data_IF_076190549362
#
_entry.id   IF_076190549362
#
_cell.length_a   1.000
_cell.length_b   1.000
_cell.length_c   1.000
_cell.angle_alpha   90.00
_cell.angle_beta   90.00
_cell.angle_gamma   90.00
#
_symmetry.space_group_name_H-M   'P 1'
#
loop_
_entity.id
_entity.type
_entity.pdbx_description
1 polymer ?
#
# COMPACT_ATOMS: atom_id res chain seq x y z
N UNK A 1 24.63 66.08 -40.85
CA UNK A 1 24.19 66.33 -41.87
C UNK A 1 23.85 64.88 -42.19
N UNK A 2 22.24 64.98 -42.45
CA UNK A 2 21.76 63.38 -42.88
C UNK A 2 21.81 63.96 -44.50
N UNK A 3 21.43 62.73 -45.29
CA UNK A 3 19.80 62.15 -45.65
C UNK A 3 20.06 60.60 -45.58
N UNK A 4 19.13 59.84 -45.75
CA UNK A 4 17.63 59.84 -46.08
C UNK A 4 16.76 58.62 -46.28
N UNK A 5 15.67 58.30 -45.45
CA UNK A 5 14.87 57.60 -45.72
C UNK A 5 14.92 57.30 -47.18
N UNK A 6 14.51 56.31 -47.32
CA UNK A 6 13.70 55.22 -48.59
C UNK A 6 13.92 53.59 -48.43
N UNK A 7 12.96 53.14 -48.36
CA UNK A 7 12.75 51.69 -47.96
C UNK A 7 11.80 50.53 -47.61
N UNK A 8 10.85 51.90 -47.15
CA UNK A 8 9.44 51.43 -46.03
C UNK A 8 8.13 51.09 -46.95
N UNK A 9 8.59 50.68 -48.09
CA UNK A 9 7.41 50.33 -49.31
C UNK A 9 7.64 48.99 -50.11
N UNK A 10 7.92 48.27 -49.63
CA UNK A 10 8.07 46.84 -50.28
C UNK A 10 8.26 46.01 -49.22
N UNK A 11 7.82 46.19 -47.95
CA UNK A 11 7.65 44.57 -47.27
C UNK A 11 6.14 44.62 -46.71
N UNK A 12 5.34 45.47 -47.45
CA UNK A 12 3.20 45.59 -46.73
C UNK A 12 3.00 44.74 -48.19
N UNK A 13 3.64 43.92 -48.67
CA UNK A 13 2.50 43.07 -49.94
C UNK A 13 2.98 41.68 -49.79
N UNK A 14 3.36 40.83 -49.23
CA UNK A 14 3.71 39.71 -49.26
C UNK A 14 2.59 39.01 -47.64
N UNK A 15 2.15 39.39 -47.34
CA UNK A 15 1.29 38.96 -46.02
C UNK A 15 -0.08 38.73 -46.18
N UNK A 16 -0.44 38.30 -47.26
CA UNK A 16 -1.77 38.26 -47.25
C UNK A 16 -1.88 36.84 -48.23
N UNK A 17 -1.44 35.41 -47.84
CA UNK A 17 -1.62 34.15 -48.95
C UNK A 17 -1.49 33.24 -47.96
N UNK A 18 -1.38 33.35 -46.69
CA UNK A 18 -1.68 31.69 -45.60
C UNK A 18 -2.30 32.02 -44.62
N UNK A 19 -3.84 32.34 -45.17
CA UNK A 19 -5.11 32.05 -43.83
C UNK A 19 -6.06 31.13 -44.60
N UNK A 20 -6.19 29.99 -44.62
CA UNK A 20 -6.79 28.83 -44.31
C UNK A 20 -6.46 27.31 -44.07
N UNK A 21 -6.72 27.09 -43.24
CA UNK A 21 -6.56 25.76 -42.74
C UNK A 21 -5.77 25.14 -41.55
N UNK A 22 -6.17 25.65 -40.58
CA UNK A 22 -6.44 25.34 -39.11
C UNK A 22 -8.14 24.75 -39.08
N UNK A 23 -8.11 23.28 -39.57
CA UNK A 23 -8.79 22.59 -39.27
C UNK A 23 -8.60 22.48 -37.35
N UNK A 24 -10.24 22.72 -37.33
CA UNK A 24 -10.08 22.16 -35.48
C UNK A 24 -9.73 20.67 -34.98
N UNK A 25 -8.92 20.20 -35.04
CA UNK A 25 -8.81 18.63 -34.66
C UNK A 25 -9.80 18.87 -33.11
N UNK A 26 -10.71 18.80 -33.44
CA UNK A 26 -11.80 18.32 -31.78
C UNK A 26 -10.74 17.06 -31.64
N UNK A 27 -10.25 16.96 -30.21
CA UNK A 27 -9.79 16.00 -29.52
C UNK A 27 -11.00 15.40 -28.78
N UNK A 28 -11.37 14.65 -29.98
CA UNK A 28 -12.80 13.90 -29.57
C UNK A 28 -11.71 12.92 -28.32
N UNK A 29 -12.19 13.28 -26.87
CA UNK A 29 -11.57 12.48 -25.91
C UNK A 29 -12.42 11.35 -25.86
N UNK A 30 -11.96 10.10 -26.36
CA UNK A 30 -12.50 9.10 -26.18
C UNK A 30 -12.50 8.71 -25.10
N UNK A 31 -13.19 9.14 -24.10
CA UNK A 31 -14.04 9.10 -22.88
C UNK A 31 -14.31 7.46 -23.22
N UNK A 32 -13.55 6.40 -22.70
CA UNK A 32 -13.53 4.88 -22.81
C UNK A 32 -14.64 4.80 -21.73
N UNK A 33 -15.88 4.97 -21.79
CA UNK A 33 -17.24 4.49 -20.81
C UNK A 33 -16.29 3.19 -20.44
N UNK A 34 -15.92 3.29 -19.22
CA UNK A 34 -15.56 2.07 -18.21
C UNK A 34 -16.51 1.16 -18.22
N UNK A 35 -17.01 0.02 -19.74
CA UNK A 35 -17.37 -0.94 -19.43
C UNK A 35 -17.83 -1.43 -17.76
N UNK A 36 -19.21 -1.10 -16.98
CA UNK A 36 -19.25 -1.64 -15.51
C UNK A 36 -19.37 -2.86 -15.42
N UNK A 37 -18.07 -3.89 -15.57
CA UNK A 37 -17.93 -4.99 -15.17
C UNK A 37 -18.20 -4.94 -14.09
N UNK A 38 -19.65 -5.32 -13.49
CA UNK A 38 -19.67 -5.45 -12.07
C UNK A 38 -19.61 -7.19 -12.14
N UNK A 39 -19.13 -7.74 -10.90
CA UNK A 39 -19.11 -8.84 -10.45
C UNK A 39 -20.52 -8.98 -9.85
N UNK A 40 -21.60 -9.68 -10.20
CA UNK A 40 -22.68 -9.67 -9.45
C UNK A 40 -22.77 -9.76 -7.94
N UNK A 41 -23.78 -9.29 -6.95
CA UNK A 41 -23.83 -9.87 -6.02
C UNK A 41 -22.72 -8.83 -5.27
N UNK A 42 -21.76 -8.36 -5.67
CA UNK A 42 -20.58 -7.39 -4.18
C UNK A 42 -21.09 -6.54 -3.89
N UNK A 43 -22.14 -5.41 -4.93
CA UNK A 43 -22.53 -3.98 -4.56
C UNK A 43 -24.11 -4.44 -3.50
N UNK A 44 -24.75 -5.06 -3.51
CA UNK A 44 -25.72 -5.87 -2.65
C UNK A 44 -25.16 -5.95 -1.41
N UNK A 45 -24.06 -7.31 -1.17
CA UNK A 45 -23.68 -7.60 -0.37
C UNK A 45 -22.96 -6.74 0.51
N UNK A 46 -22.05 -5.55 -0.23
CA UNK A 46 -21.39 -4.42 0.62
C UNK A 46 -22.75 -3.51 1.20
N UNK A 47 -23.52 -3.25 0.87
CA UNK A 47 -24.37 -2.24 0.67
C UNK A 47 -25.47 -2.99 2.30
N UNK A 48 -25.33 -4.12 2.35
CA UNK A 48 -25.76 -4.78 3.51
C UNK A 48 -25.35 -4.82 4.97
N UNK A 49 -24.14 -4.42 4.49
CA UNK A 49 -23.28 -4.24 5.68
C UNK A 49 -23.26 -2.36 6.15
N UNK A 50 -23.18 -1.83 5.13
CA UNK A 50 -23.73 -0.48 5.61
C UNK A 50 -24.88 -0.12 6.03
N UNK A 51 -26.25 -0.89 5.45
CA UNK A 51 -27.71 -0.99 6.21
C UNK A 51 -28.06 -1.31 7.60
N UNK A 52 -26.66 -2.48 7.91
CA UNK A 52 -26.79 -2.69 9.34
C UNK A 52 -25.74 -1.71 10.54
N UNK A 53 -25.18 -0.55 9.78
CA UNK A 53 -24.21 -0.07 10.63
C UNK A 53 -23.18 -0.52 10.66
N UNK A 54 -22.84 -1.12 10.07
CA UNK A 54 -21.54 -2.10 10.41
C UNK A 54 -19.99 -1.48 9.65
N UNK A 55 -20.13 -0.75 8.97
CA UNK A 55 -19.53 0.47 8.52
C UNK A 55 -19.87 1.85 7.28
N UNK A 56 -19.97 2.77 7.12
CA UNK A 56 -19.70 3.85 6.70
C UNK A 56 -20.00 3.15 5.21
N UNK A 57 -19.30 2.83 4.40
CA UNK A 57 -19.03 2.57 3.43
C UNK A 57 -17.80 1.99 3.09
N UNK A 58 -17.63 1.36 1.64
CA UNK A 58 -16.29 0.81 1.13
C UNK A 58 -16.39 1.36 -0.22
N UNK A 59 -15.20 0.48 -0.87
CA UNK A 59 -14.75 0.21 -2.29
C UNK A 59 -14.20 -1.04 -2.36
N UNK A 60 -14.55 -1.70 -3.32
CA UNK A 60 -14.32 -2.60 -3.65
C UNK A 60 -13.92 -2.71 -5.03
N UNK A 61 -12.80 -3.54 -5.21
CA UNK A 61 -12.30 -3.47 -6.62
C UNK A 61 -11.37 -5.17 -6.74
N UNK A 62 -12.05 -5.53 -8.53
CA UNK A 62 -10.88 -7.18 -8.87
C UNK A 62 -10.52 -6.62 -9.97
N UNK A 63 -8.96 -7.16 -10.11
CA UNK A 63 -8.34 -7.06 -11.14
C UNK A 63 -7.47 -7.83 -11.68
N UNK A 64 -7.34 -8.14 -13.14
CA UNK A 64 -6.39 -9.58 -13.42
C UNK A 64 -5.19 -8.00 -13.69
N UNK A 65 -4.12 -8.48 -14.45
CA UNK A 65 -2.44 -7.60 -15.15
C UNK A 65 -2.64 -7.11 -16.12
N UNK A 66 -4.13 -6.88 -16.74
CA UNK A 66 -4.17 -6.26 -17.87
C UNK A 66 -4.88 -5.03 -17.54
N UNK A 67 -6.17 -5.16 -16.88
CA UNK A 67 -7.99 -4.52 -16.63
C UNK A 67 -8.23 -4.96 -15.13
N UNK A 68 -9.19 -3.81 -15.42
CA UNK A 68 -10.13 -3.71 -13.84
C UNK A 68 -11.34 -4.68 -14.18
N UNK A 69 -11.89 -5.89 -13.60
CA UNK A 69 -12.72 -6.81 -13.69
C UNK A 69 -14.29 -6.21 -12.75
N UNK A 70 -13.74 -5.67 -11.50
CA UNK A 70 -14.63 -4.73 -11.16
C UNK A 70 -14.27 -3.73 -10.08
N UNK A 71 -15.50 -2.95 -10.42
CA UNK A 71 -14.90 -1.64 -9.40
C UNK A 71 -16.01 -1.08 -9.11
N UNK A 72 -16.51 -0.70 -7.65
CA UNK A 72 -17.89 -0.50 -7.40
C UNK A 72 -17.62 0.46 -6.05
N UNK A 73 -18.30 1.37 -5.56
CA UNK A 73 -18.53 1.72 -4.31
C UNK A 73 -19.64 1.84 -3.63
N UNK A 74 -20.04 1.50 -2.27
CA UNK A 74 -21.54 1.57 -1.38
C UNK A 74 -21.05 2.80 -0.39
N UNK A 75 -22.44 2.95 0.18
CA UNK A 75 -22.30 4.02 1.52
C UNK A 75 -21.73 5.40 1.33
N UNK A 76 -21.31 5.58 2.29
CA UNK A 76 -20.95 6.94 2.70
C UNK A 76 -19.74 7.27 2.65
N UNK A 77 -18.25 8.34 2.22
CA UNK A 77 -17.73 8.13 2.64
C UNK A 77 -17.51 9.65 4.01
N UNK A 78 -18.35 10.01 4.45
CA UNK A 78 -18.80 10.97 5.02
C UNK A 78 -20.27 10.56 5.89
N UNK A 79 -20.23 10.43 7.12
CA UNK A 79 -22.11 9.74 7.47
C UNK A 79 -22.33 11.14 7.87
N UNK A 80 -21.29 11.99 8.35
CA UNK A 80 -22.30 12.90 9.09
C UNK A 80 -22.82 13.98 8.18
N UNK A 81 -22.01 14.19 6.88
CA UNK A 81 -22.28 14.77 5.70
C UNK A 81 -22.72 14.49 4.66
N UNK A 82 -22.84 12.81 5.02
CA UNK A 82 -23.81 11.99 3.98
C UNK A 82 -23.44 12.20 2.30
N UNK A 83 -21.98 12.71 2.61
CA UNK A 83 -21.08 12.41 1.35
C UNK A 83 -20.75 11.03 0.85
N UNK A 84 -21.56 10.59 -0.74
CA UNK A 84 -21.61 9.56 -1.00
C UNK A 84 -19.77 8.53 -1.15
N UNK A 85 -19.99 7.40 -0.85
CA UNK A 85 -18.32 6.61 -1.23
C UNK A 85 -18.56 6.82 -2.52
N UNK A 86 -17.12 6.88 -2.94
CA UNK A 86 -16.78 6.93 -4.96
C UNK A 86 -15.59 5.78 -4.96
N UNK A 87 -15.00 5.37 -5.87
CA UNK A 87 -13.74 4.68 -6.28
C UNK A 87 -12.82 5.99 -6.06
N UNK A 88 -12.60 7.23 -6.08
CA UNK A 88 -11.97 7.83 -6.01
C UNK A 88 -11.23 8.41 -4.82
N UNK A 89 -12.00 7.97 -3.65
CA UNK A 89 -11.60 8.54 -1.96
C UNK A 89 -9.98 8.03 -1.69
N UNK A 90 -9.93 8.41 -0.78
CA UNK A 90 -8.30 8.19 -0.52
C UNK A 90 -8.88 7.25 0.83
N UNK A 91 -7.41 6.61 1.33
CA UNK A 91 -8.23 5.29 2.70
C UNK A 91 -6.59 5.39 3.24
N UNK A 92 -6.78 5.71 4.82
CA UNK A 92 -5.27 5.14 5.35
C UNK A 92 -5.34 2.95 5.39
N UNK A 93 -4.35 2.89 4.50
CA UNK A 93 -4.07 1.94 4.12
C UNK A 93 -3.34 1.20 5.26
N UNK A 94 -2.72 1.52 6.22
CA UNK A 94 -2.41 0.76 7.49
C UNK A 94 -1.29 0.13 6.93
N UNK A 95 -1.38 -1.45 7.64
CA UNK A 95 -0.40 -2.01 7.40
C UNK A 95 -0.41 -3.08 5.99
N UNK A 96 -1.64 -2.56 4.88
CA UNK A 96 -0.72 -2.71 3.40
C UNK A 96 0.04 -2.02 3.28
N UNK A 97 1.06 -0.95 3.79
CA UNK A 97 2.21 -0.33 3.57
C UNK A 97 2.99 -1.39 3.72
N UNK A 98 3.50 -2.53 4.54
CA UNK A 98 4.12 -3.38 4.52
C UNK A 98 5.08 -3.92 2.97
N UNK A 99 3.87 -4.70 2.18
CA UNK A 99 3.94 -5.19 0.99
C UNK A 99 4.72 -4.08 0.19
N UNK A 100 4.17 -2.17 0.10
CA UNK A 100 4.91 -1.79 -0.56
C UNK A 100 6.62 -1.29 -0.07
N UNK A 101 6.71 -1.60 1.17
CA UNK A 101 8.09 -1.72 1.62
C UNK A 101 8.85 -2.83 1.44
N UNK A 102 8.13 -3.58 1.38
CA UNK A 102 8.97 -4.91 1.53
C UNK A 102 9.40 -5.06 -0.26
N UNK A 103 8.21 -4.25 -1.38
CA UNK A 103 8.54 -4.30 -2.93
C UNK A 103 10.08 -3.23 -2.94
N UNK A 104 9.92 -2.19 -1.89
CA UNK A 104 11.17 -0.96 -2.05
C UNK A 104 12.96 -1.90 -1.72
N UNK A 105 12.65 -2.98 -0.21
CA UNK A 105 13.82 -3.34 -0.60
C UNK A 105 13.96 -4.14 -1.66
N UNK A 106 13.08 -5.27 -1.94
CA UNK A 106 13.32 -5.83 -3.13
C UNK A 106 13.73 -5.45 -4.30
N UNK A 107 13.64 -4.00 -4.83
CA UNK A 107 14.03 -3.10 -5.87
C UNK A 107 15.29 -3.39 -5.75
N UNK A 108 16.01 -3.06 -4.63
CA UNK A 108 17.63 -2.95 -4.20
C UNK A 108 18.19 -4.20 -4.08
N UNK A 109 17.07 -5.05 -3.90
CA UNK A 109 18.07 -6.86 -4.01
C UNK A 109 17.92 -6.54 -5.13
N UNK A 110 17.46 -7.23 -6.24
CA UNK A 110 17.30 -6.78 -7.48
C UNK A 110 18.85 -5.75 -8.28
N UNK A 111 18.83 -4.47 -7.52
CA UNK A 111 20.38 -4.33 -8.08
C UNK A 111 21.52 -4.45 -7.42
N UNK A 112 21.17 -5.59 -6.62
CA UNK A 112 22.80 -5.97 -5.91
C UNK A 112 23.15 -5.40 -5.26
N UNK A 113 22.32 -4.22 -3.94
CA UNK A 113 22.90 -3.41 -3.08
C UNK A 113 22.32 -3.86 -1.69
N UNK A 114 21.38 -4.65 -1.25
CA UNK A 114 21.01 -5.28 -0.21
C UNK A 114 21.01 -7.17 -0.68
N UNK A 115 21.06 -7.81 0.02
CA UNK A 115 21.24 -8.78 0.21
C UNK A 115 20.61 -9.60 1.65
N UNK A 116 18.78 -10.66 1.23
CA UNK A 116 18.19 -10.93 2.01
C UNK A 116 18.55 -11.08 3.56
N UNK A 117 19.55 -12.09 3.26
CA UNK A 117 20.67 -13.22 4.34
C UNK A 117 21.19 -11.91 5.14
N UNK A 118 22.05 -11.07 4.51
CA UNK A 118 22.88 -10.20 5.46
C UNK A 118 22.21 -10.05 6.81
N UNK A 119 23.12 -9.44 7.60
CA UNK A 119 23.14 -8.87 8.56
C UNK A 119 22.54 -7.93 8.64
N UNK A 120 21.37 -7.13 9.85
CA UNK A 120 21.00 -6.05 9.55
C UNK A 120 22.13 -4.50 9.92
N UNK A 121 22.95 -4.87 10.49
CA UNK A 121 23.93 -4.60 11.08
C UNK A 121 25.26 -4.48 9.88
N UNK A 122 25.25 -4.51 8.47
CA UNK A 122 26.15 -3.96 7.62
C UNK A 122 25.47 -3.14 7.05
N UNK A 123 24.40 -2.55 7.06
CA UNK A 123 23.93 -1.58 7.12
C UNK A 123 23.45 -0.39 7.86
N UNK A 124 23.39 -0.62 8.82
CA UNK A 124 23.07 -0.07 10.35
C UNK A 124 23.87 -0.27 11.37
N UNK A 125 25.20 0.06 11.14
CA UNK A 125 25.90 -0.63 12.76
C UNK A 125 26.00 -0.35 13.86
N UNK A 126 24.90 0.66 14.36
CA UNK A 126 24.05 0.40 15.59
C UNK A 126 23.42 -0.31 16.01
N UNK A 127 22.96 -1.45 15.10
CA UNK A 127 22.52 -2.84 15.39
C UNK A 127 23.23 -3.64 15.41
N UNK A 128 24.20 -3.70 15.58
CA UNK A 128 25.51 -4.71 15.91
C UNK A 128 26.03 -4.39 16.57
N UNK A 129 24.95 -4.13 18.01
CA UNK A 129 24.87 -4.02 19.76
C UNK A 129 23.86 -4.67 20.19
N UNK A 130 22.59 -5.24 19.09
CA UNK A 130 21.73 -6.05 19.90
C UNK A 130 22.12 -6.96 20.56
N UNK A 131 20.64 -7.05 21.70
CA UNK A 131 21.42 -7.97 22.98
C UNK A 131 20.10 -9.04 23.44
N UNK A 132 19.91 -10.35 23.39
CA UNK A 132 18.49 -10.49 23.96
C UNK A 132 18.77 -10.65 25.33
N UNK A 133 17.74 -10.90 26.34
CA UNK A 133 17.66 -10.62 27.54
C UNK A 133 18.59 -11.80 28.03
N UNK A 134 19.47 -12.56 27.91
CA UNK A 134 20.90 -13.25 28.65
C UNK A 134 21.93 -12.33 28.17
N UNK A 135 21.91 -10.99 27.70
CA UNK A 135 23.08 -10.27 27.52
C UNK A 135 23.94 -10.60 26.15
N UNK A 136 23.47 -11.72 25.66
CA UNK A 136 24.06 -12.49 24.32
C UNK A 136 23.90 -11.52 23.03
N UNK A 137 24.90 -11.53 22.19
CA UNK A 137 24.36 -10.80 21.05
C UNK A 137 23.95 -11.72 20.02
N UNK A 138 23.09 -10.84 19.52
CA UNK A 138 22.17 -11.49 18.31
C UNK A 138 22.28 -10.98 17.01
N UNK A 139 22.22 -11.79 15.78
CA UNK A 139 22.35 -11.04 14.61
C UNK A 139 21.02 -11.62 14.03
N UNK A 140 20.46 -10.38 13.45
CA UNK A 140 19.29 -9.97 12.56
C UNK A 140 19.55 -9.98 11.59
N UNK A 141 18.77 -10.60 10.05
CA UNK A 141 19.10 -10.48 8.62
C UNK A 141 17.58 -9.61 8.50
N UNK A 142 18.10 -9.10 7.17
CA UNK A 142 17.33 -8.23 6.24
C UNK A 142 15.91 -8.98 6.46
N UNK A 143 15.71 -10.35 6.11
CA UNK A 143 14.83 -11.44 6.11
C UNK A 143 13.83 -11.05 6.99
N UNK A 144 14.64 -11.21 7.95
CA UNK A 144 13.80 -11.53 9.45
C UNK A 144 13.31 -10.29 9.93
N UNK A 145 13.41 -8.90 9.48
CA UNK A 145 12.57 -7.64 10.26
C UNK A 145 11.72 -7.84 9.12
N UNK A 146 11.66 -8.63 7.59
CA UNK A 146 10.60 -8.35 6.59
C UNK A 146 9.53 -9.63 7.07
N UNK A 147 10.05 -10.74 7.73
CA UNK A 147 9.05 -12.03 7.78
C UNK A 147 8.52 -11.84 9.32
N UNK A 148 8.85 -10.94 10.21
CA UNK A 148 8.47 -10.94 11.51
C UNK A 148 8.83 -12.02 12.35
N UNK A 149 10.15 -12.20 12.47
CA UNK A 149 10.91 -13.44 12.59
C UNK A 149 12.31 -12.70 13.72
N UNK A 150 12.12 -11.22 13.66
CA UNK A 150 13.74 -10.80 13.84
C UNK A 150 13.70 -10.91 15.20
N UNK A 151 12.43 -11.10 16.76
CA UNK A 151 12.47 -11.16 17.64
C UNK A 151 12.95 -9.43 18.64
N UNK A 152 13.27 -8.22 17.69
CA UNK A 152 13.07 -7.24 18.17
C UNK A 152 12.39 -6.39 18.64
N UNK A 153 12.26 -5.80 19.65
CA UNK A 153 10.98 -5.60 21.12
C UNK A 153 9.71 -4.29 20.18
N UNK A 154 8.98 -4.03 20.18
CA UNK A 154 7.94 -3.51 19.32
C UNK A 154 7.83 -2.36 21.29
N UNK A 155 8.36 -1.16 20.53
CA UNK A 155 8.42 0.00 21.37
C UNK A 155 6.84 0.63 21.25
N UNK A 156 6.30 1.28 22.29
CA UNK A 156 5.18 2.17 22.76
C UNK A 156 5.55 3.38 21.88
N UNK A 157 4.64 3.43 20.77
CA UNK A 157 4.82 4.87 19.94
C UNK A 157 5.49 5.32 19.53
N UNK A 158 6.03 4.61 18.57
CA UNK A 158 7.61 5.39 17.70
C UNK A 158 6.46 6.41 17.05
N UNK A 159 5.33 6.78 17.07
CA UNK A 159 4.55 8.09 16.32
C UNK A 159 5.16 9.44 16.91
N UNK A 160 5.92 9.56 17.85
CA UNK A 160 6.09 10.98 18.28
C UNK A 160 7.76 11.48 17.30
N UNK A 161 8.51 9.81 16.90
CA UNK A 161 9.48 10.50 16.17
C UNK A 161 8.82 11.25 14.21
N UNK A 162 9.77 12.10 14.42
CA UNK A 162 9.78 12.35 13.03
C UNK A 162 10.85 11.66 12.00
N UNK A 163 11.93 10.89 12.12
CA UNK A 163 12.80 10.77 11.11
C UNK A 163 12.37 8.82 11.77
N UNK A 164 12.73 7.72 10.37
CA UNK A 164 13.22 6.47 10.61
C UNK A 164 14.48 6.41 11.29
N UNK A 165 15.42 7.27 11.32
CA UNK A 165 16.44 7.22 11.97
C UNK A 165 16.68 7.83 13.24
N UNK A 166 15.56 8.06 14.06
CA UNK A 166 15.70 8.50 15.44
C UNK A 166 14.86 7.13 15.90
N UNK A 167 13.86 6.50 15.37
CA UNK A 167 13.27 5.30 15.63
C UNK A 167 14.18 4.41 15.47
N UNK A 168 15.11 4.17 14.39
CA UNK A 168 16.18 3.03 14.15
C UNK A 168 17.15 2.92 15.64
N UNK A 169 17.49 4.20 16.06
CA UNK A 169 18.12 4.39 16.71
C UNK A 169 17.59 4.05 18.84
N UNK A 170 16.59 4.18 18.54
CA UNK A 170 15.78 3.64 20.04
C UNK A 170 15.88 2.39 19.91
N UNK A 171 15.66 1.65 18.57
CA UNK A 171 15.46 0.23 18.56
C UNK A 171 16.72 -0.81 18.96
N UNK A 172 17.75 0.08 18.67
CA UNK A 172 19.04 -0.49 18.66
C UNK A 172 19.60 -0.77 20.13
N UNK A 173 18.70 -0.26 20.97
CA UNK A 173 18.85 -0.06 22.29
C UNK A 173 17.96 -0.97 22.86
N UNK A 174 16.93 -1.41 22.40
CA UNK A 174 16.11 -2.68 23.30
C UNK A 174 17.01 -3.64 22.96
N UNK A 175 15.95 -4.55 23.66
CA UNK A 175 16.19 -6.10 24.04
C UNK A 175 15.87 -6.95 22.83
N UNK A 176 16.54 -7.96 22.17
CA UNK A 176 15.72 -8.53 21.39
C UNK A 176 15.03 -9.62 22.21
N UNK A 177 13.74 -10.34 21.90
CA UNK A 177 13.00 -11.06 23.23
C UNK A 177 12.72 -12.28 22.72
N UNK A 178 13.48 -12.71 21.74
CA UNK A 178 13.73 -14.17 21.18
C UNK A 178 14.50 -14.05 20.27
N UNK A 179 15.48 -15.30 20.27
CA UNK A 179 16.42 -16.13 19.06
C UNK A 179 15.89 -15.59 17.66
N UNK A 180 16.24 -15.02 16.84
CA UNK A 180 16.12 -13.95 15.61
C UNK A 180 15.90 -15.71 14.86
N UNK A 181 14.11 -15.54 14.11
CA UNK A 181 14.58 -17.00 13.28
C UNK A 181 13.44 -17.82 13.95
N UNK A 182 13.38 -18.19 15.54
CA UNK A 182 12.68 -19.02 16.21
C UNK A 182 11.26 -19.15 16.55
N UNK A 183 10.84 -17.71 16.60
CA UNK A 183 9.23 -17.55 16.16
C UNK A 183 9.16 -16.30 15.62
N UNK A 184 7.78 -16.12 14.89
CA UNK A 184 6.73 -15.15 14.29
C UNK A 184 6.51 -14.18 15.41
N UNK A 185 7.00 -13.25 15.56
CA UNK A 185 5.68 -11.93 15.97
C UNK A 185 5.34 -10.85 15.32
N UNK A 186 4.28 -10.97 15.03
CA UNK A 186 4.12 -9.14 13.97
C UNK A 186 4.58 -8.36 14.41
N UNK A 187 5.44 -7.31 13.85
CA UNK A 187 6.35 -6.47 14.34
C UNK A 187 6.39 -5.28 13.32
N UNK A 188 6.18 -3.95 13.94
CA UNK A 188 6.62 -2.70 13.48
C UNK A 188 8.09 -2.34 13.38
N UNK A 189 8.62 -2.79 14.84
CA UNK A 189 9.93 -2.35 14.69
C UNK A 189 11.04 -2.64 13.26
N UNK A 190 10.48 -4.03 13.43
CA UNK A 190 11.29 -4.90 11.92
C UNK A 190 11.45 -4.16 10.58
N UNK A 191 9.86 -3.65 10.21
CA UNK A 191 9.62 -3.09 8.95
C UNK A 191 9.89 -1.75 8.58
N UNK A 192 10.10 -0.84 9.91
CA UNK A 192 10.61 0.33 9.69
C UNK A 192 12.46 0.42 9.77
N UNK A 193 12.82 -0.53 10.34
CA UNK A 193 14.52 -1.17 10.58
C UNK A 193 14.93 -1.49 9.25
N UNK A 194 14.07 -2.19 8.32
CA UNK A 194 13.69 -2.66 6.32
C UNK A 194 13.87 -1.36 5.88
N UNK A 195 13.25 -0.14 6.22
CA UNK A 195 12.69 1.28 5.67
C UNK A 195 14.09 1.62 5.50
N UNK A 196 14.40 2.14 6.73
CA UNK A 196 15.67 2.53 6.82
C UNK A 196 16.97 2.56 6.37
N UNK A 197 17.20 0.51 6.48
CA UNK A 197 18.04 0.28 5.36
C UNK A 197 17.68 0.53 3.74
N UNK A 198 16.54 0.86 3.12
CA UNK A 198 16.48 1.73 1.91
C UNK A 198 17.02 3.49 1.83
N UNK A 199 16.57 3.74 3.32
CA UNK A 199 17.22 5.07 3.34
C UNK A 199 18.55 5.25 3.10
N UNK A 200 19.58 4.27 3.92
CA UNK A 200 21.15 4.41 3.67
C UNK A 200 21.65 3.74 2.63
N UNK A 201 20.82 2.60 1.67
CA UNK A 201 21.42 2.10 0.71
C UNK A 201 20.96 3.07 -0.25
N UNK A 202 19.93 3.79 -0.77
CA UNK A 202 19.81 4.97 -1.85
C UNK A 202 19.93 5.90 -1.25
N UNK A 203 20.57 6.69 -0.25
CA UNK A 203 20.98 7.75 -0.10
C UNK A 203 19.47 8.69 -0.34
N UNK A 204 18.61 8.20 -0.42
CA UNK A 204 17.22 8.79 -0.21
C UNK A 204 16.60 9.07 0.99
N UNK A 205 15.19 9.80 1.29
CA UNK A 205 14.17 9.52 2.45
C UNK A 205 13.26 8.30 2.08
N UNK A 206 12.49 7.74 3.15
CA UNK A 206 11.89 6.48 2.58
C UNK A 206 10.85 6.92 2.03
N UNK A 207 10.45 8.28 1.94
CA UNK A 207 8.61 9.09 1.61
C UNK A 207 9.32 8.97 -0.11
N UNK A 208 10.05 9.59 -0.47
CA UNK A 208 10.95 10.23 -1.34
C UNK A 208 11.79 9.00 -2.00
N UNK A 209 11.80 7.79 -1.80
CA UNK A 209 11.88 6.52 -2.77
C UNK A 209 10.54 5.96 -3.01
N UNK A 210 9.57 5.88 -2.31
CA UNK A 210 8.40 5.26 -2.68
C UNK A 210 7.94 6.37 -3.69
N UNK A 211 7.72 7.76 -3.68
CA UNK A 211 7.22 8.12 -4.44
C UNK A 211 8.10 8.24 -5.97
N UNK A 212 9.23 8.19 -5.77
CA UNK A 212 10.54 8.30 -7.12
C UNK A 212 10.23 6.66 -8.03
N UNK A 213 10.63 5.81 -7.26
CA UNK A 213 10.77 4.78 -7.39
C UNK A 213 9.70 3.53 -7.95
N UNK A 214 8.36 4.10 -6.90
CA UNK A 214 7.49 2.71 -7.01
C UNK A 214 6.14 4.19 -7.69
N UNK A 215 5.77 4.90 -7.17
CA UNK A 215 4.38 5.39 -7.25
C UNK A 215 4.98 6.79 -8.83
N UNK A 216 5.89 7.42 -9.28
CA UNK A 216 5.76 7.90 -10.46
C UNK A 216 6.39 6.75 -11.68
N UNK A 217 6.86 5.30 -11.72
CA UNK A 217 6.60 4.79 -12.64
C UNK A 217 5.41 4.08 -12.99
N UNK A 218 4.50 3.86 -11.70
CA UNK A 218 3.65 3.17 -11.62
C UNK A 218 2.06 4.22 -11.80
N UNK A 219 2.37 5.31 -11.84
CA UNK A 219 1.53 6.83 -12.25
C UNK A 219 0.39 6.84 -10.76
N UNK A 220 0.94 6.33 -9.76
CA UNK A 220 0.23 6.90 -8.39
C UNK A 220 0.48 8.07 -8.13
N UNK A 221 -0.50 8.67 -8.38
CA UNK A 221 -1.37 9.83 -7.97
C UNK A 221 -1.35 10.34 -6.23
N UNK A 222 -1.95 9.21 -6.18
CA UNK A 222 -3.05 9.44 -5.03
C UNK A 222 -2.57 8.31 -3.99
N UNK A 223 -1.06 7.54 -3.93
CA UNK A 223 -0.24 6.98 -2.86
C UNK A 223 1.23 8.00 -1.84
N UNK A 224 0.69 7.95 -0.85
CA UNK A 224 1.86 8.97 -0.08
C UNK A 224 1.72 8.54 1.52
N UNK A 225 2.67 8.93 1.78
CA UNK A 225 3.16 8.83 3.43
C UNK A 225 2.01 10.65 3.68
N UNK A 226 2.24 11.68 3.22
CA UNK A 226 1.74 13.10 3.38
C UNK A 226 0.86 13.35 1.98
N UNK A 227 -0.58 13.43 2.84
CA UNK A 227 -1.46 13.94 1.71
C UNK A 227 -1.40 15.41 1.24
N UNK A 228 -1.65 16.13 0.18
CA UNK A 228 -1.88 17.44 -0.18
C UNK A 228 -3.47 17.87 0.48
N UNK A 229 -3.69 19.24 0.84
CA UNK A 229 -4.98 19.74 1.17
C UNK A 229 -5.84 19.48 -0.11
N UNK A 230 -5.70 19.31 -0.94
CA UNK A 230 -6.81 18.27 -2.14
C UNK A 230 -6.92 16.99 -2.15
N UNK A 231 -6.13 16.27 -1.82
CA UNK A 231 -6.26 14.56 -1.09
C UNK A 231 -6.89 14.75 0.31
N UNK A 232 -6.65 15.36 1.09
CA UNK A 232 -7.17 15.14 2.50
C UNK A 232 -8.45 15.25 2.42
N UNK A 233 -8.89 16.54 1.46
CA UNK A 233 -11.03 16.33 1.28
C UNK A 233 -11.36 15.41 0.60
N UNK A 234 -10.28 14.20 -0.25
CA UNK A 234 -10.86 12.88 -0.48
C UNK A 234 -10.76 11.66 0.46
N UNK A 235 -10.30 12.26 1.91
CA UNK A 235 -9.89 10.56 2.49
C UNK A 235 -11.23 10.40 3.36
N UNK A 236 -11.66 9.68 3.10
CA UNK A 236 -12.33 8.80 3.87
C UNK A 236 -12.38 8.54 5.12
N UNK A 237 -13.71 9.27 5.80
CA UNK A 237 -13.67 9.53 7.34
C UNK A 237 -13.03 7.96 8.15
N UNK A 238 -12.83 7.78 8.95
CA UNK A 238 -12.72 6.60 10.10
C UNK A 238 -14.08 6.38 11.11
N UNK A 239 -14.38 5.36 11.69
CA UNK A 239 -15.48 5.21 12.37
C UNK A 239 -15.02 3.85 13.43
N UNK A 240 -15.66 4.43 14.28
CA UNK A 240 -15.78 3.00 15.45
C UNK A 240 -17.07 2.41 15.43
N UNK A 241 -17.63 1.57 15.39
CA UNK A 241 -19.15 1.00 15.85
C UNK A 241 -19.12 0.63 17.45
N UNK A 242 -20.37 1.25 17.91
CA UNK A 242 -19.96 1.31 19.18
C UNK A 242 -21.31 0.20 19.75
N UNK A 243 -21.08 -0.38 21.15
CA UNK A 243 -21.84 -2.03 21.45
C UNK A 243 -23.71 -1.69 20.80
N UNK A 244 -24.13 -0.16 21.09
CA UNK A 244 -25.20 0.10 20.74
C UNK A 244 -25.67 -0.52 18.82
N UNK A 245 -24.54 -0.59 17.54
CA UNK A 245 -24.60 -0.47 16.89
C UNK A 245 -24.08 0.79 15.91
N UNK A 246 -23.85 1.92 16.78
CA UNK A 246 -24.07 3.16 16.15
C UNK A 246 -22.63 3.30 15.80
N UNK A 247 -22.31 4.02 14.30
CA UNK A 247 -21.11 4.41 14.04
C UNK A 247 -20.73 6.10 14.92
N UNK A 248 -19.57 6.10 15.10
CA UNK A 248 -19.14 7.22 15.98
C UNK A 248 -17.45 7.57 14.73
N UNK A 249 -17.41 8.75 14.56
CA UNK A 249 -15.50 8.87 14.35
C UNK A 249 -14.98 8.91 14.95
N UNK A 250 -13.96 7.90 14.42
CA UNK A 250 -12.79 7.95 15.43
C UNK A 250 -11.11 8.45 14.35
N UNK A 251 -10.31 9.10 15.05
CA UNK A 251 -9.30 9.41 14.44
C UNK A 251 -8.12 8.26 13.64
N UNK A 252 -7.88 8.27 12.92
CA UNK A 252 -6.30 7.50 12.51
C UNK A 252 -4.92 7.85 13.76
N UNK A 253 -5.12 6.68 14.28
CA UNK A 253 -4.29 6.26 15.63
C UNK A 253 -3.04 6.75 15.37
N UNK A 254 -2.49 5.94 14.13
CA UNK A 254 -1.14 6.43 13.86
C UNK A 254 -0.67 7.42 13.51
N UNK A 255 -1.45 8.47 13.37
CA UNK A 255 -1.05 10.04 13.08
C UNK A 255 -0.82 10.71 14.44
N UNK A 256 -1.20 10.33 15.75
CA UNK A 256 -1.15 10.95 16.96
C UNK A 256 -1.64 12.07 17.28
N UNK A 257 -2.63 12.40 16.71
CA UNK A 257 -3.49 13.99 16.51
C UNK A 257 -2.70 15.09 15.72
N UNK A 258 -1.81 14.01 14.72
CA UNK A 258 -1.29 15.36 13.94
C UNK A 258 -2.22 15.16 12.42
N UNK A 259 -2.20 16.31 11.62
CA UNK A 259 -2.84 15.70 10.36
C UNK A 259 -2.32 15.13 9.11
N UNK A 260 -3.25 14.60 8.74
CA UNK A 260 -2.33 13.53 6.88
C UNK A 260 -1.42 14.46 6.24
N UNK A 261 -1.46 15.90 6.54
CA UNK A 261 -0.72 16.68 5.61
C UNK A 261 1.00 17.18 5.79
N UNK A 262 0.30 16.87 7.61
CA UNK A 262 1.99 16.98 8.42
C UNK A 262 3.14 16.55 8.14
N UNK A 263 3.80 17.22 7.71
CA UNK A 263 5.19 16.13 7.34
C UNK A 263 6.87 16.29 8.36
N UNK A 264 5.88 16.78 9.41
CA UNK A 264 6.80 16.37 10.83
C UNK A 264 6.66 15.23 11.21
N UNK A 265 5.86 14.30 10.74
CA UNK A 265 5.72 12.74 11.56
C UNK A 265 6.53 11.47 10.91
N UNK A 266 6.58 10.96 11.30
CA UNK A 266 7.19 9.45 11.04
C UNK A 266 6.63 9.38 9.44
N UNK A 267 7.63 8.77 8.52
CA UNK A 267 6.95 8.26 7.39
C UNK A 267 6.99 6.69 7.58
N UNK A 268 5.91 6.09 8.55
CA UNK A 268 6.13 5.34 8.69
C UNK A 268 5.76 3.90 7.97
N UNK A 269 7.17 3.19 7.70
CA UNK A 269 6.61 2.38 6.29
C UNK A 269 5.87 0.88 7.06
N UNK A 270 5.59 0.55 7.98
CA UNK A 270 5.42 -0.53 8.58
C UNK A 270 3.40 -0.03 8.19
N UNK A 271 2.72 1.27 8.12
CA UNK A 271 2.12 1.57 8.02
C UNK A 271 1.33 2.90 7.88
N UNK A 272 2.26 3.88 7.39
CA UNK A 272 1.85 4.88 7.05
C UNK A 272 1.71 5.74 6.41
N UNK A 273 0.92 5.28 5.15
CA UNK A 273 0.52 5.34 3.76
C UNK A 273 -1.08 5.05 3.81
N UNK A 274 -1.18 6.61 3.00
CA UNK A 274 -2.30 6.43 2.27
C UNK A 274 -2.74 5.76 0.70
N UNK A 275 -3.54 5.59 0.44
CA UNK A 275 -4.17 5.51 -1.24
C UNK A 275 -5.37 5.27 -1.66
N UNK A 276 -5.80 5.28 -2.37
CA UNK A 276 -6.77 4.86 -3.68
C UNK A 276 -6.51 3.69 -4.13
N UNK A 277 -8.15 3.07 -3.91
CA UNK A 277 -8.00 1.18 -4.42
C UNK A 277 -7.33 1.76 -5.99
N UNK A 278 -7.96 2.26 -6.91
CA UNK A 278 -7.20 2.06 -8.06
C UNK A 278 -5.47 2.33 -8.31
N UNK A 279 -5.01 3.04 -7.12
CA UNK A 279 -3.52 3.15 -7.09
C UNK A 279 -2.88 1.89 -6.94
N UNK A 280 -3.37 1.63 -5.52
CA UNK A 280 -3.30 -0.20 -5.27
C UNK A 280 -3.49 -0.98 -6.16
N UNK A 281 -4.38 -1.32 -6.88
CA UNK A 281 -4.81 -1.73 -7.79
C UNK A 281 -3.59 -2.06 -9.08
N UNK A 282 -3.06 -1.34 -9.22
CA UNK A 282 -2.25 -0.68 -10.21
C UNK A 282 -0.56 -1.58 -9.62
N UNK A 283 -0.35 -1.51 -7.74
CA UNK A 283 0.72 -2.38 -7.48
C UNK A 283 0.38 -3.69 -7.89
N UNK A 284 -1.17 -4.13 -7.54
CA UNK A 284 -1.43 -5.75 -7.59
C UNK A 284 -1.10 -5.83 -9.28
N UNK A 285 -1.82 -5.31 -10.22
CA UNK A 285 -1.32 -5.44 -11.36
C UNK A 285 0.21 -5.92 -11.77
N UNK A 286 1.12 -5.24 -11.85
CA UNK A 286 2.22 -4.34 -12.05
C UNK A 286 2.87 -6.46 -11.13
N UNK A 287 2.35 -6.84 -9.93
CA UNK A 287 2.95 -7.76 -9.00
C UNK A 287 2.04 -9.24 -10.01
N UNK A 288 1.23 -9.05 -10.41
CA UNK A 288 0.60 -10.24 -11.37
C UNK A 288 1.29 -10.09 -12.44
N UNK A 289 1.37 -8.92 -12.94
CA UNK A 289 2.32 -9.13 -14.34
C UNK A 289 4.02 -9.36 -14.32
N UNK A 290 4.59 -10.18 -12.92
CA UNK A 290 5.98 -10.87 -12.82
C UNK A 290 6.72 -9.46 -12.57
N UNK A 291 6.29 -8.29 -12.24
CA UNK A 291 7.10 -7.04 -11.84
C UNK A 291 6.60 -6.32 -12.85
N UNK A 292 6.04 -6.25 -13.94
CA UNK A 292 6.63 -5.47 -15.22
C UNK A 292 5.32 -4.58 -15.26
N UNK A 293 4.96 -3.47 -15.59
CA UNK A 293 4.07 -2.76 -15.77
C UNK A 293 4.18 -1.29 -16.78
N UNK A 294 3.15 -1.47 -18.07
CA UNK A 294 3.32 -1.11 -19.45
C UNK A 294 4.49 -1.23 -20.21
N UNK A 295 4.88 -2.40 -19.72
CA UNK A 295 6.57 -2.65 -20.48
C UNK A 295 7.35 -2.24 -19.56
N UNK A 296 7.27 -1.22 -18.61
CA UNK A 296 8.51 -1.15 -17.29
C UNK A 296 8.58 -2.50 -16.53
N UNK A 297 9.94 -3.48 -16.36
CA UNK A 297 9.94 -3.98 -15.17
C UNK A 297 10.37 -3.44 -14.19
N UNK A 298 10.28 -3.20 -13.04
CA UNK A 298 10.12 -2.17 -11.98
C UNK A 298 10.56 -3.54 -10.61
N UNK A 299 10.37 -4.80 -10.78
CA UNK A 299 10.53 -6.08 -10.06
C UNK A 299 11.20 -7.01 -11.10
N UNK A 300 12.15 -8.10 -10.67
CA UNK A 300 12.31 -9.14 -11.11
C UNK A 300 11.50 -10.08 -10.76
N UNK A 301 11.06 -10.87 -11.76
CA UNK A 301 10.05 -11.99 -11.64
C UNK A 301 10.43 -13.25 -10.50
N UNK A 302 12.13 -13.42 -10.30
CA UNK A 302 12.42 -14.00 -8.91
C UNK A 302 11.55 -12.91 -7.90
N UNK A 303 12.01 -11.73 -7.90
CA UNK A 303 11.41 -11.20 -6.30
C UNK A 303 10.17 -10.84 -6.43
N UNK A 304 9.21 -10.60 -7.27
CA UNK A 304 7.98 -11.33 -7.32
C UNK A 304 7.83 -12.85 -6.50
N UNK A 305 7.91 -13.40 -7.19
CA UNK A 305 7.70 -14.59 -6.42
C UNK A 305 8.18 -14.87 -4.85
N UNK A 306 9.88 -14.47 -4.76
CA UNK A 306 9.89 -14.51 -2.91
C UNK A 306 8.86 -13.71 -2.41
N UNK A 307 8.28 -12.71 -2.67
CA UNK A 307 7.35 -12.27 -2.35
C UNK A 307 6.31 -12.85 -1.68
N UNK A 308 5.28 -13.55 -2.69
CA UNK A 308 4.16 -14.43 -2.08
C UNK A 308 4.82 -16.03 -1.55
N UNK A 309 6.12 -16.06 -1.54
CA UNK A 309 6.50 -17.55 -1.09
C UNK A 309 6.91 -17.54 0.39
N UNK A 310 6.31 -18.24 1.00
CA UNK A 310 6.34 -18.80 2.48
C UNK A 310 7.71 -18.83 3.31
N UNK A 311 8.53 -17.89 3.73
CA UNK A 311 9.92 -17.93 4.69
C UNK A 311 9.86 -18.21 6.08
N UNK A 312 8.74 -18.50 6.99
CA UNK A 312 8.12 -18.98 8.29
C UNK A 312 8.32 -20.34 8.11
N UNK A 313 8.54 -20.92 7.71
CA UNK A 313 8.67 -22.47 7.77
C UNK A 313 7.46 -23.18 8.36
N UNK A 314 8.00 -23.51 9.49
CA UNK A 314 6.53 -24.58 10.29
C UNK A 314 6.00 -23.37 11.42
N UNK A 315 6.23 -22.04 11.72
CA UNK A 315 5.92 -21.03 12.24
C UNK A 315 4.83 -20.93 12.35
N UNK A 316 4.14 -21.34 13.51
CA UNK A 316 2.48 -20.46 13.48
C UNK A 316 2.56 -19.26 13.91
N UNK A 317 1.94 -18.34 12.54
CA UNK A 317 1.81 -17.36 12.11
C UNK A 317 0.33 -16.97 12.46
N UNK A 318 0.26 -15.60 13.07
CA UNK A 318 -0.78 -14.60 13.37
C UNK A 318 -2.06 -14.49 12.29
N UNK A 319 -2.87 -13.99 12.68
CA UNK A 319 -4.27 -13.24 12.35
C UNK A 319 -5.18 -14.36 11.63
N UNK A 320 -4.91 -15.33 10.95
CA UNK A 320 -5.59 -16.32 10.70
C UNK A 320 -5.11 -17.65 10.40
N UNK A 321 -5.41 -19.04 10.50
CA UNK A 321 -5.25 -19.73 10.58
C UNK A 321 -5.04 -20.79 9.23
N UNK A 322 -4.05 -21.55 8.89
CA UNK A 322 -3.17 -21.74 7.53
C UNK A 322 -2.85 -20.69 6.54
N UNK A 323 -2.53 -19.89 6.92
CA UNK A 323 -1.47 -18.66 6.68
C UNK A 323 0.40 -18.71 6.78
N UNK A 324 1.19 -18.11 6.25
CA UNK A 324 2.38 -18.04 6.38
C UNK A 324 2.98 -16.77 6.81
N UNK A 325 4.26 -16.99 6.52
CA UNK A 325 4.61 -15.34 6.06
C UNK A 325 5.71 -15.37 5.29
N UNK A 326 5.18 -14.57 4.36
CA UNK A 326 6.61 -13.92 3.01
C UNK A 326 7.57 -13.00 3.31
N UNK A 327 7.81 -11.92 2.08
CA UNK A 327 8.48 -10.79 2.20
C UNK A 327 7.70 -10.07 2.58
N UNK A 328 7.34 -9.45 3.93
CA UNK A 328 6.11 -7.71 4.10
C UNK A 328 4.56 -8.65 3.56
N UNK A 329 4.59 -9.90 3.24
CA UNK A 329 3.20 -10.26 2.87
C UNK A 329 2.83 -11.83 3.88
N UNK A 330 1.08 -11.34 4.21
CA UNK A 330 0.54 -12.90 4.72
C UNK A 330 0.80 -13.44 3.63
N UNK A 331 0.73 -14.83 3.70
CA UNK A 331 0.78 -15.96 2.22
C UNK A 331 -0.14 -17.18 3.16
N UNK A 332 -1.63 -17.39 1.91
CA UNK A 332 -1.81 -18.89 2.16
C UNK A 332 -1.70 -19.39 2.05
N UNK A 333 -1.18 -20.64 2.83
CA UNK A 333 -0.34 -21.96 3.02
C UNK A 333 -1.81 -22.41 2.91
N UNK A 334 -3.04 -22.80 3.11
CA UNK A 334 -3.81 -23.91 4.06
C UNK A 334 -4.55 -23.39 3.70
N UNK A 335 -5.69 -22.67 2.49
CA UNK A 335 -6.84 -22.18 2.50
C UNK A 335 -7.86 -22.75 3.24
N UNK A 336 -8.31 -22.06 4.31
CA UNK A 336 -9.38 -22.11 5.08
C UNK A 336 -9.75 -20.93 5.95
N UNK A 337 -11.22 -21.21 6.56
CA UNK A 337 -12.03 -20.16 7.46
C UNK A 337 -11.99 -19.28 6.61
N UNK A 338 -11.36 -17.73 6.95
CA UNK A 338 -11.47 -16.49 6.49
C UNK A 338 -10.77 -16.35 4.74
N UNK A 339 -10.17 -17.51 4.17
CA UNK A 339 -9.28 -17.76 3.61
C UNK A 339 -9.67 -18.91 2.11
N UNK A 340 -10.77 -20.14 2.88
CA UNK A 340 -10.99 -21.03 2.34
C UNK A 340 -11.34 -20.90 0.34
N UNK A 341 -11.96 -19.44 0.14
CA UNK A 341 -12.04 -19.70 -1.11
C UNK A 341 -10.99 -18.54 -1.74
N UNK A 342 -10.01 -18.67 -1.16
CA UNK A 342 -8.55 -18.31 -2.27
C UNK A 342 -7.63 -19.18 -2.22
N UNK A 343 -6.76 -19.23 -3.35
CA UNK A 343 -5.59 -20.21 -3.93
C UNK A 343 -4.73 -20.50 -2.72
N UNK A 344 -4.07 -21.68 -2.85
CA UNK A 344 -2.61 -21.76 -1.87
C UNK A 344 -1.58 -20.94 -2.88
N UNK A 345 -0.72 -20.22 -2.00
CA UNK A 345 -0.23 -19.41 -2.81
C UNK A 345 -0.61 -17.84 -2.92
N UNK A 346 -1.95 -17.43 -2.65
CA UNK A 346 -2.73 -16.43 -2.56
C UNK A 346 -1.34 -15.38 -1.61
N UNK A 347 -1.09 -14.15 -1.65
CA UNK A 347 -0.51 -12.88 -0.63
C UNK A 347 -0.64 -11.84 -0.61
N UNK A 348 -0.94 -11.62 0.48
CA UNK A 348 -1.08 -10.00 1.10
C UNK A 348 -1.04 -9.16 1.64
N UNK A 349 -1.92 -8.56 2.59
CA UNK A 349 -2.03 -8.04 3.23
C UNK A 349 -3.39 -7.46 3.70
N UNK A 350 -3.79 -7.57 5.14
CA UNK A 350 -4.41 -6.28 5.51
C UNK A 350 -4.16 -5.15 6.39
N UNK A 351 -5.45 -4.60 6.34
CA UNK A 351 -5.08 -3.22 7.33
C UNK A 351 -5.85 -2.77 8.48
N UNK A 352 -5.21 -2.41 10.03
CA UNK A 352 -5.85 -2.30 10.97
C UNK A 352 -7.25 -1.56 10.67
N UNK A 353 -8.09 -0.52 9.71
CA UNK A 353 -8.94 -0.48 9.96
C UNK A 353 -9.80 -1.06 8.51
N UNK A 354 -9.65 -2.13 8.43
CA UNK A 354 -10.24 -3.33 7.41
C UNK A 354 -9.99 -3.20 6.18
N UNK A 355 -8.77 -2.36 5.66
CA UNK A 355 -8.62 -2.42 4.13
C UNK A 355 -7.87 -3.58 3.85
N UNK A 356 -7.82 -4.05 2.74
CA UNK A 356 -7.49 -5.94 2.10
C UNK A 356 -7.34 -5.58 0.75
N UNK A 357 -5.55 -6.08 0.47
CA UNK A 357 -6.13 -6.37 -1.08
C UNK A 357 -4.62 -7.89 -1.12
N UNK A 358 -4.97 -9.04 -1.58
CA UNK A 358 -4.72 -10.44 -1.65
C UNK A 358 -4.92 -10.10 -3.48
N UNK A 359 -3.70 -11.10 -3.70
CA UNK A 359 -3.06 -11.42 -5.42
C UNK A 359 -3.35 -12.77 -5.27
N UNK A 360 -3.89 -13.75 -6.04
CA UNK A 360 -4.23 -14.68 -5.97
C UNK A 360 -2.92 -14.91 -7.52
N UNK A 361 -2.05 -15.39 -7.40
CA UNK A 361 -1.18 -15.97 -8.80
C UNK A 361 -2.07 -16.99 -9.43
N UNK A 362 -2.67 -17.85 -9.05
CA UNK A 362 -3.38 -19.22 -9.60
C UNK A 362 -4.67 -18.49 -10.47
N UNK A 363 -5.38 -17.60 -10.15
CA UNK A 363 -6.44 -17.48 -10.60
C UNK A 363 -6.08 -16.16 -11.53
N UNK A 364 -4.93 -15.49 -11.28
CA UNK A 364 -4.32 -14.41 -12.13
C UNK A 364 -5.32 -12.95 -11.32
N UNK A 365 -5.24 -12.93 -10.55
CA UNK A 365 -6.51 -12.09 -10.12
C UNK A 365 -5.53 -11.47 -8.76
N UNK A 366 -6.06 -10.21 -8.32
CA UNK A 366 -6.40 -9.65 -6.95
C UNK A 366 -7.43 -9.26 -6.94
N UNK A 367 -7.74 -9.51 -5.33
CA UNK A 367 -8.84 -8.87 -4.53
C UNK A 367 -8.56 -7.54 -3.77
N UNK A 368 -9.43 -6.33 -3.49
CA UNK A 368 -9.14 -5.64 -3.05
C UNK A 368 -10.40 -4.80 -2.21
N UNK A 369 -10.62 -4.69 -0.68
CA UNK A 369 -11.37 -4.28 -0.06
C UNK A 369 -10.93 -2.41 0.40
N UNK A 370 -11.71 -1.57 0.53
CA UNK A 370 -11.41 -0.49 1.20
C UNK A 370 -12.50 0.25 1.92
N UNK A 371 -12.10 0.37 3.14
CA UNK A 371 -13.16 0.39 4.19
C UNK A 371 -12.34 1.24 5.58
N UNK A 372 -12.64 1.91 6.42
CA UNK A 372 -12.18 2.68 7.28
C UNK A 372 -13.10 2.20 8.77
N UNK A 373 -13.34 1.22 9.25
CA UNK A 373 -13.81 1.05 10.53
C UNK A 373 -12.71 0.53 11.56
N UNK A 374 -12.37 0.92 12.32
CA UNK A 374 -11.45 1.38 13.46
C UNK A 374 -11.51 -0.13 14.69
N UNK A 375 -12.46 -0.14 14.59
CA UNK A 375 -12.73 -1.69 15.61
C UNK A 375 -13.19 -3.02 15.25
N UNK A 376 -12.67 -3.55 14.07
CA UNK A 376 -13.06 -4.82 14.01
C UNK A 376 -12.34 -6.10 14.97
N UNK A 377 -13.19 -6.91 15.28
CA UNK A 377 -12.29 -7.61 16.70
C UNK A 377 -11.34 -8.34 15.47
N UNK A 378 -11.34 -8.63 14.08
CA UNK A 378 -10.12 -9.46 13.85
C UNK A 378 -10.69 -8.56 12.21
N UNK A 379 -9.83 -7.87 11.42
CA UNK A 379 -10.10 -7.38 10.22
C UNK A 379 -9.64 -8.46 9.07
N UNK A 380 -8.80 -9.03 9.49
CA UNK A 380 -8.57 -10.23 8.34
C UNK A 380 -9.64 -11.22 8.83
N UNK A 381 -10.28 -11.54 9.53
CA UNK A 381 -11.21 -12.35 9.48
C UNK A 381 -12.81 -11.84 9.51
N UNK A 382 -13.23 -10.84 8.96
CA UNK A 382 -14.42 -10.00 8.93
C UNK A 382 -15.30 -10.68 8.09
N UNK A 383 -16.58 -10.66 8.59
CA UNK A 383 -17.44 -10.72 7.52
C UNK A 383 -17.57 -10.24 5.78
N UNK A 384 -17.43 -8.81 6.07
CA UNK A 384 -17.41 -8.21 4.97
C UNK A 384 -16.47 -8.74 4.20
N UNK A 385 -14.95 -8.76 4.56
CA UNK A 385 -13.83 -9.44 3.65
C UNK A 385 -14.09 -10.66 2.99
N UNK A 386 -14.91 -11.42 4.10
CA UNK A 386 -15.10 -13.10 4.00
C UNK A 386 -16.25 -13.46 2.81
N UNK A 387 -17.17 -12.22 2.91
CA UNK A 387 -18.51 -12.34 1.66
C UNK A 387 -17.86 -11.88 0.29
N UNK A 388 -17.15 -10.72 0.30
CA UNK A 388 -16.19 -9.99 -1.06
C UNK A 388 -15.46 -10.95 -1.10
N UNK A 389 -14.99 -11.34 -0.85
CA UNK A 389 -13.87 -12.22 -1.73
C UNK A 389 -14.36 -13.69 -1.84
N UNK A 390 -15.10 -13.86 -1.52
CA UNK A 390 -16.35 -15.42 -1.89
C UNK A 390 -16.91 -15.42 -3.07
N UNK A 391 -17.36 -14.15 -3.42
CA UNK A 391 -18.18 -13.39 -4.32
C UNK A 391 -17.12 -13.34 -5.78
N UNK A 392 -16.44 -12.54 -5.26
CA UNK A 392 -14.95 -11.89 -5.94
C UNK A 392 -14.67 -12.92 -6.89
N UNK A 393 -14.14 -14.41 -6.09
CA UNK A 393 -13.42 -15.42 -6.25
C UNK A 393 -14.06 -16.59 -6.92
N UNK A 394 -15.49 -16.24 -7.10
CA UNK A 394 -16.67 -16.94 -7.61
C UNK A 394 -16.94 -16.31 -8.91
N UNK A 395 -16.80 -15.37 -9.00
CA UNK A 395 -17.20 -14.29 -10.12
C UNK A 395 -16.74 -14.36 -11.90
N UNK A 396 -15.39 -15.89 -11.95
CA UNK A 396 -14.66 -15.64 -13.29
C UNK A 396 -14.72 -16.81 -13.67
#
# INVERSE_FOLDING_TARGET
MAPKLQNDQQMLRRSALFATAYGSLALAGVGRAQDKSSITGIHEAVESFVERNEIAGAVTMVVDKDRVLHLDAAGYADVTSKTPMTPDHLFWIASMSKPITAICVMMLVDEGKIALEDPIARYLPQMGELRNESAERVNVSVLQTLNHTSGMRELDAPYGDTSLADAVEKYAKSLVQFQPGTKWQYSQTGINTAAHIVEVVSEMSFDAFVQKRLCEPLGLSDTAFYLTDSQQKLLAKSYTRTPAGQLTESPIFLLAGKKPTDRNRLPAANGGLFSTPSDYGRICQMLLGGGTWQGKQLLSNRSVTLLGKPTTGELVTGFTDGNAWGIGCCVVRAPQGPTAMLSKGTYGHGGAYGTQAWIDPVRGRAYLLFVQRANFPNADASDLRVEFQKLAAAGG
#
